data_IF_297206477955
#
_entry.id   IF_297206477955
#
_cell.length_a   1.000
_cell.length_b   1.000
_cell.length_c   1.000
_cell.angle_alpha   90.00
_cell.angle_beta   90.00
_cell.angle_gamma   90.00
#
_symmetry.space_group_name_H-M   'P 1'
#
loop_
_entity.id
_entity.type
_entity.pdbx_description
1 polymer ?
#
# COMPACT_ATOMS: atom_id res chain seq x y z
N UNK A 1 13.69 -0.73 -6.85
CA UNK A 1 13.63 -1.57 -8.32
C UNK A 1 12.03 -1.09 -9.04
N UNK A 2 11.63 -0.13 -9.34
CA UNK A 2 10.01 0.25 -9.84
C UNK A 2 10.00 -0.30 -11.47
N UNK A 3 10.83 -0.44 -12.08
CA UNK A 3 10.77 -0.38 -13.60
C UNK A 3 10.68 -1.88 -13.75
N UNK A 4 11.45 -2.94 -12.81
CA UNK A 4 11.42 -4.31 -13.22
C UNK A 4 9.84 -5.06 -12.87
N UNK A 5 8.95 -4.32 -11.72
CA UNK A 5 7.77 -4.57 -11.57
C UNK A 5 6.74 -4.28 -11.89
N UNK A 6 6.91 -2.83 -12.77
CA UNK A 6 6.03 -2.24 -14.01
C UNK A 6 6.32 -3.51 -15.07
N UNK A 7 7.38 -3.62 -16.05
CA UNK A 7 7.47 -4.46 -16.81
C UNK A 7 6.92 -5.88 -16.93
N UNK A 8 7.33 -6.13 -15.18
CA UNK A 8 6.29 -7.54 -15.13
C UNK A 8 5.14 -7.73 -15.71
N UNK A 9 4.04 -6.39 -14.86
CA UNK A 9 3.06 -6.37 -15.08
C UNK A 9 1.98 -6.14 -16.24
N UNK A 10 3.20 -5.48 -16.84
CA UNK A 10 3.04 -4.53 -18.40
C UNK A 10 2.97 -6.00 -19.62
N UNK A 11 3.89 -7.12 -19.31
CA UNK A 11 4.12 -8.82 -19.97
C UNK A 11 3.29 -9.63 -19.41
N UNK A 12 2.17 -9.41 -18.10
CA UNK A 12 1.56 -10.56 -17.47
C UNK A 12 0.01 -9.76 -17.86
N UNK A 13 -0.15 -8.38 -18.63
CA UNK A 13 -1.38 -7.98 -18.81
C UNK A 13 -1.82 -7.34 -17.26
N UNK A 14 -1.20 -7.02 -16.35
CA UNK A 14 -1.92 -7.10 -15.12
C UNK A 14 -2.31 -5.42 -14.98
N UNK A 15 -3.20 -5.24 -14.68
CA UNK A 15 -3.42 -3.94 -14.25
C UNK A 15 -2.67 -3.38 -13.18
N UNK A 16 -1.97 -2.18 -13.32
CA UNK A 16 -0.74 -1.47 -12.18
C UNK A 16 -1.59 0.19 -12.31
N UNK A 17 -0.99 0.71 -11.23
CA UNK A 17 -1.13 2.72 -10.91
C UNK A 17 0.14 2.84 -9.80
N UNK A 18 0.41 3.87 -9.92
CA UNK A 18 1.03 4.36 -9.16
C UNK A 18 0.88 5.05 -8.30
N UNK A 19 0.50 4.71 -6.60
CA UNK A 19 0.08 5.46 -5.68
C UNK A 19 1.24 6.72 -4.86
N UNK A 20 1.07 7.78 -4.77
CA UNK A 20 1.24 8.74 -4.02
C UNK A 20 1.33 8.56 -2.36
N UNK A 21 2.35 8.09 -2.00
CA UNK A 21 2.91 8.21 -0.68
C UNK A 21 2.31 8.69 0.31
N UNK A 22 1.96 10.10 0.17
CA UNK A 22 0.71 10.75 1.27
C UNK A 22 -0.88 9.76 1.04
N UNK A 23 -1.21 10.07 0.27
CA UNK A 23 -2.39 9.31 -0.14
C UNK A 23 -2.47 7.86 1.02
N UNK A 24 -1.11 6.52 0.49
CA UNK A 24 -0.82 5.86 1.26
C UNK A 24 -0.97 5.58 2.30
N UNK A 25 -0.33 6.98 3.15
CA UNK A 25 -0.44 7.31 4.58
C UNK A 25 -1.54 7.66 5.48
N UNK A 26 -1.99 8.67 4.79
CA UNK A 26 -4.00 9.40 4.75
C UNK A 26 -4.68 7.95 4.98
N UNK A 27 -4.56 7.19 4.16
CA UNK A 27 -5.58 5.81 4.21
C UNK A 27 -4.72 4.64 5.22
N UNK A 28 -3.60 4.66 5.65
CA UNK A 28 -3.25 3.85 6.46
C UNK A 28 -3.74 4.23 8.08
N UNK A 29 -3.33 5.47 8.49
CA UNK A 29 -3.67 6.19 9.78
C UNK A 29 -4.46 7.23 9.67
N UNK A 30 -5.36 7.94 8.64
CA UNK A 30 -5.59 9.03 8.68
C UNK A 30 -5.05 10.08 8.35
N UNK A 31 -3.50 9.89 8.32
CA UNK A 31 -2.51 11.02 8.26
C UNK A 31 -1.39 11.08 6.99
N UNK A 32 -1.93 12.15 6.24
CA UNK A 32 -0.89 12.01 4.96
C UNK A 32 0.89 12.26 5.03
N UNK A 33 0.57 12.42 6.70
CA UNK A 33 2.64 12.56 6.89
C UNK A 33 2.70 11.78 7.96
N UNK A 34 2.26 10.67 7.75
CA UNK A 34 2.63 9.52 8.98
C UNK A 34 3.84 8.95 9.40
N UNK A 35 4.39 8.66 9.89
CA UNK A 35 5.52 7.94 10.12
C UNK A 35 5.47 6.20 10.15
N UNK A 36 6.94 5.97 10.21
CA UNK A 36 7.02 4.60 9.79
C UNK A 36 6.36 3.34 10.82
N UNK A 37 6.42 4.08 12.50
CA UNK A 37 5.97 3.24 13.65
C UNK A 37 4.49 3.43 13.60
N UNK A 38 4.03 4.51 13.24
CA UNK A 38 2.24 4.76 13.62
C UNK A 38 1.30 4.07 11.97
N UNK A 39 2.48 3.97 11.17
CA UNK A 39 1.67 2.72 9.63
C UNK A 39 1.71 1.27 10.45
N UNK A 40 2.94 0.89 10.96
CA UNK A 40 2.91 -0.50 12.01
C UNK A 40 2.24 -0.65 13.24
N UNK A 41 1.95 0.60 13.66
CA UNK A 41 0.56 0.50 14.66
C UNK A 41 -1.04 0.28 14.61
N UNK A 42 -1.54 0.91 13.25
CA UNK A 42 -2.44 1.07 12.28
C UNK A 42 -2.00 -0.57 11.44
N UNK A 43 -1.35 -0.87 11.31
CA UNK A 43 -1.57 -2.49 10.35
C UNK A 43 -1.80 -3.64 11.95
N UNK A 44 -1.26 -3.24 12.65
CA UNK A 44 -1.69 -4.12 13.73
C UNK A 44 -2.74 -3.92 14.30
N UNK A 45 -3.11 -2.84 14.75
CA UNK A 45 -4.43 -2.53 14.88
C UNK A 45 -5.93 -3.23 13.98
N UNK A 46 -5.14 -3.05 12.62
CA UNK A 46 -6.47 -3.51 11.41
C UNK A 46 -6.46 -5.26 11.21
N UNK A 47 -4.99 -5.67 11.26
CA UNK A 47 -5.02 -7.21 10.97
C UNK A 47 -4.59 -8.11 12.94
N UNK A 48 -4.15 -6.98 13.26
CA UNK A 48 -3.74 -8.35 14.08
C UNK A 48 -2.42 -9.15 14.14
N UNK A 49 -1.22 -8.41 13.52
CA UNK A 49 -0.46 -8.97 13.10
C UNK A 49 0.89 -7.80 13.32
N UNK A 50 1.82 -8.11 13.64
CA UNK A 50 3.26 -7.55 14.43
C UNK A 50 3.79 -7.68 12.59
N UNK A 51 3.82 -6.35 11.75
CA UNK A 51 4.58 -6.18 10.64
C UNK A 51 5.87 -5.50 10.49
N UNK A 52 6.81 -5.63 9.97
CA UNK A 52 8.30 -5.12 9.56
C UNK A 52 7.55 -4.17 8.76
N UNK A 53 8.12 -3.10 8.72
CA UNK A 53 8.05 -1.68 8.37
C UNK A 53 7.93 -1.98 6.88
N UNK A 54 8.55 -2.50 5.76
CA UNK A 54 8.71 -2.93 4.70
C UNK A 54 7.02 -3.61 4.32
N UNK A 55 6.93 -4.63 4.97
CA UNK A 55 5.34 -5.70 5.27
C UNK A 55 4.32 -4.47 5.49
N UNK A 56 4.41 -3.98 6.14
CA UNK A 56 2.85 -3.07 6.69
C UNK A 56 2.77 -1.66 5.70
N UNK A 57 3.90 -1.35 4.68
CA UNK A 57 3.74 -0.38 3.63
C UNK A 57 3.25 -1.41 2.11
N UNK A 58 3.99 -2.44 2.66
CA UNK A 58 3.59 -3.49 1.47
C UNK A 58 1.30 -4.00 1.27
N UNK A 59 1.29 -3.87 2.49
CA UNK A 59 0.13 -4.52 3.20
C UNK A 59 -0.68 -3.09 2.98
N UNK A 60 -0.38 -1.95 3.37
CA UNK A 60 -1.39 -1.31 3.09
C UNK A 60 -1.39 -0.81 1.73
N UNK A 61 -0.66 -1.09 1.06
CA UNK A 61 -0.63 -0.70 -0.65
C UNK A 61 -1.37 -1.86 -1.26
N UNK A 62 -1.49 -3.19 -0.53
CA UNK A 62 -2.92 -3.83 -1.13
C UNK A 62 -4.28 -3.74 -0.69
N UNK A 63 -4.40 -2.88 0.68
CA UNK A 63 -5.14 -2.86 1.10
C UNK A 63 -6.05 -1.59 0.24
N UNK A 64 -5.39 -0.35 -0.12
CA UNK A 64 -5.83 0.28 -0.55
C UNK A 64 -6.02 0.08 -1.91
N UNK A 65 -5.69 -0.58 -2.68
CA UNK A 65 -6.25 -1.02 -4.10
C UNK A 65 -7.45 -2.24 -3.50
N UNK A 66 -7.98 -2.65 -3.06
CA UNK A 66 -8.76 -3.35 -2.37
C UNK A 66 -10.19 -2.02 -1.79
N UNK A 67 -10.17 -1.67 -1.07
CA UNK A 67 -10.67 -0.65 -0.39
C UNK A 67 -11.18 0.57 -1.21
N UNK A 68 -10.46 1.00 -2.27
CA UNK A 68 -10.41 1.91 -2.99
C UNK A 68 -10.93 1.21 -4.28
N UNK A 69 -12.16 2.31 -5.52
CA UNK A 69 -11.96 1.74 -6.84
C UNK A 69 -10.73 1.76 -8.04
N UNK A 70 -9.22 1.64 -7.34
CA UNK A 70 -8.59 2.22 -8.39
C UNK A 70 -8.34 1.15 -9.16
N UNK A 71 -8.99 -0.27 -9.01
CA UNK A 71 -8.79 -1.34 -10.02
C UNK A 71 -10.52 -1.63 -10.01
N UNK A 72 -11.44 -1.04 -9.72
CA UNK A 72 -12.83 -2.11 -10.04
C UNK A 72 -13.05 -1.00 -11.70
N UNK A 73 -13.73 -2.61 -12.24
CA UNK A 73 -14.26 -1.79 -13.47
C UNK A 73 -15.39 -1.17 -13.66
#
# INVERSE_FOLDING_TARGET
MLGAAVLTCERLALPWSMLHLSKLKKHATGKGNAKKPEMQAAAKARWGKDLGEDEADAAWAGAYGLDSDLFRP
#
